data_IF_434356994213
#
_entry.id   IF_434356994213
#
_cell.length_a   1.000
_cell.length_b   1.000
_cell.length_c   1.000
_cell.angle_alpha   90.00
_cell.angle_beta   90.00
_cell.angle_gamma   90.00
#
_symmetry.space_group_name_H-M   'P 1'
#
loop_
_entity.id
_entity.type
_entity.pdbx_description
1 polymer ?
#
# COMPACT_ATOMS: atom_id res chain seq x y z
N UNK A 1 -52.25 -5.33 6.31
CA UNK A 1 -53.34 -4.70 7.59
C UNK A 1 -52.04 -4.26 8.53
N UNK A 2 -52.05 -2.66 8.48
CA UNK A 2 -52.89 -1.36 7.46
C UNK A 2 -51.88 -0.89 7.21
N UNK A 3 -52.51 -0.52 6.27
CA UNK A 3 -51.63 0.88 4.86
C UNK A 3 -51.97 2.28 5.08
N UNK A 4 -51.85 2.53 6.79
CA UNK A 4 -52.36 3.97 6.90
C UNK A 4 -51.52 5.37 6.05
N UNK A 5 -52.24 5.38 4.72
CA UNK A 5 -51.76 6.16 4.08
C UNK A 5 -52.53 7.33 4.13
N UNK A 6 -52.40 8.57 4.88
CA UNK A 6 -53.08 9.80 4.78
C UNK A 6 -52.85 10.56 3.55
N UNK A 7 -53.33 11.01 2.58
CA UNK A 7 -54.08 11.83 1.55
C UNK A 7 -54.21 13.33 2.28
N UNK A 8 -53.17 14.56 1.71
CA UNK A 8 -54.00 16.14 2.45
C UNK A 8 -54.47 16.42 0.71
N UNK A 9 -55.66 16.32 0.95
CA UNK A 9 -55.92 17.18 -0.29
C UNK A 9 -57.21 17.94 0.05
N UNK A 10 -56.35 19.54 -0.95
CA UNK A 10 -57.60 20.77 -0.51
C UNK A 10 -59.20 20.34 -1.07
N UNK A 11 -59.78 20.64 -1.08
CA UNK A 11 -61.22 20.50 -1.38
C UNK A 11 -61.17 21.53 -2.76
N UNK A 12 -60.48 22.74 -2.62
CA UNK A 12 -60.53 23.38 -3.73
C UNK A 12 -59.23 22.79 -5.23
N UNK A 13 -58.71 22.02 -4.76
CA UNK A 13 -57.45 21.43 -5.55
C UNK A 13 -56.08 22.00 -5.57
N UNK A 14 -56.27 23.06 -4.97
CA UNK A 14 -55.09 23.46 -4.58
C UNK A 14 -53.96 22.53 -3.89
N UNK A 15 -52.45 23.16 -3.62
CA UNK A 15 -51.42 22.51 -3.57
C UNK A 15 -51.47 22.83 -1.91
N UNK A 16 -51.22 21.86 -0.72
CA UNK A 16 -51.22 22.00 0.58
C UNK A 16 -49.62 22.27 0.92
N UNK A 17 -49.51 23.69 1.56
CA UNK A 17 -47.75 23.58 1.48
C UNK A 17 -47.69 22.88 3.09
N UNK A 18 -47.18 22.25 3.54
CA UNK A 18 -46.81 22.38 5.17
C UNK A 18 -45.50 22.94 5.28
N UNK A 19 -45.53 24.05 6.25
CA UNK A 19 -44.60 24.26 6.68
C UNK A 19 -43.84 24.09 7.67
N UNK A 20 -43.12 23.51 8.49
CA UNK A 20 -42.57 22.80 9.33
C UNK A 20 -40.94 23.72 9.72
N UNK A 21 -41.02 24.07 11.28
CA UNK A 21 -39.80 25.47 11.32
C UNK A 21 -38.86 24.51 12.14
N UNK A 22 -38.86 23.31 12.36
CA UNK A 22 -37.71 22.37 12.98
C UNK A 22 -37.57 20.89 12.57
N UNK A 23 -37.26 19.96 11.88
CA UNK A 23 -37.50 18.58 11.56
C UNK A 23 -37.79 17.49 12.53
N UNK A 24 -37.89 18.08 13.78
CA UNK A 24 -37.52 17.62 14.76
C UNK A 24 -38.83 16.79 15.62
N UNK A 25 -39.42 17.25 15.14
CA UNK A 25 -41.18 17.40 16.19
C UNK A 25 -42.52 17.29 15.50
N UNK A 26 -42.44 16.74 14.01
CA UNK A 26 -43.50 16.85 13.12
C UNK A 26 -43.35 15.13 12.98
N UNK A 27 -43.14 14.17 13.51
CA UNK A 27 -43.13 12.74 13.37
C UNK A 27 -42.98 12.30 11.90
N UNK A 28 -42.66 13.50 10.61
CA UNK A 28 -41.86 12.35 9.24
C UNK A 28 -40.40 12.57 9.58
N UNK A 29 -39.82 10.98 10.01
CA UNK A 29 -38.67 11.04 10.07
C UNK A 29 -37.65 11.17 8.66
N UNK A 30 -36.32 11.74 8.49
CA UNK A 30 -36.01 11.89 7.56
C UNK A 30 -34.69 10.18 7.78
N UNK A 31 -35.12 9.51 8.02
CA UNK A 31 -34.00 8.48 8.47
C UNK A 31 -33.52 7.25 7.86
N UNK A 32 -33.33 8.01 6.59
CA UNK A 32 -31.98 7.41 5.74
C UNK A 32 -31.27 8.12 5.18
N UNK A 33 -30.48 8.73 5.96
CA UNK A 33 -29.39 9.47 5.21
C UNK A 33 -28.37 8.15 4.22
N UNK A 34 -28.64 8.05 3.12
CA UNK A 34 -27.46 7.45 2.01
C UNK A 34 -26.17 8.26 1.97
N UNK A 35 -25.31 8.06 2.90
CA UNK A 35 -24.34 8.83 2.51
C UNK A 35 -23.42 8.26 1.39
N UNK A 36 -23.71 8.78 0.38
CA UNK A 36 -22.54 8.33 -0.69
C UNK A 36 -21.67 9.18 -0.43
N UNK A 37 -20.28 9.00 -0.73
CA UNK A 37 -18.88 9.58 -0.75
C UNK A 37 -18.49 10.49 -2.36
N UNK A 38 -19.05 11.01 -2.78
CA UNK A 38 -18.26 12.03 -3.85
C UNK A 38 -17.41 12.84 -3.86
N UNK A 39 -15.69 12.10 -4.53
CA UNK A 39 -14.92 12.64 -4.81
C UNK A 39 -15.11 13.79 -6.03
N UNK A 40 -14.60 15.04 -5.67
CA UNK A 40 -14.45 16.06 -6.57
C UNK A 40 -12.84 16.81 -7.06
N UNK A 41 -12.38 16.34 -8.03
CA UNK A 41 -11.37 16.72 -8.41
C UNK A 41 -11.17 18.06 -9.36
N UNK A 42 -10.30 18.97 -9.22
CA UNK A 42 -9.79 20.27 -9.80
C UNK A 42 -8.57 20.67 -9.89
N UNK A 43 -8.32 20.88 -11.57
CA UNK A 43 -6.24 21.46 -11.38
C UNK A 43 -6.59 22.65 -10.83
N UNK A 44 -7.64 23.71 -10.49
CA UNK A 44 -7.68 24.52 -9.48
C UNK A 44 -8.51 24.98 -8.36
N UNK A 45 -8.88 26.10 -8.36
CA UNK A 45 -9.74 26.51 -7.22
C UNK A 45 -11.12 26.12 -7.82
N UNK A 46 -12.17 25.79 -6.81
CA UNK A 46 -13.53 25.18 -7.10
C UNK A 46 -14.57 25.30 -5.54
N UNK A 47 -15.34 26.03 -6.23
CA UNK A 47 -16.43 26.61 -5.34
C UNK A 47 -17.23 25.77 -5.25
N UNK A 48 -17.93 24.92 -3.71
CA UNK A 48 -19.30 24.53 -3.65
C UNK A 48 -20.14 25.50 -2.95
N UNK A 49 -21.36 25.62 -3.57
CA UNK A 49 -22.44 26.70 -3.26
C UNK A 49 -23.73 25.73 -3.07
N UNK A 50 -24.61 26.18 -2.59
CA UNK A 50 -25.87 25.47 -2.56
C UNK A 50 -26.68 26.95 -2.82
N UNK A 51 -27.99 26.89 -3.76
CA UNK A 51 -29.03 27.98 -4.28
C UNK A 51 -29.96 28.44 -2.87
N UNK A 52 -30.01 27.98 -1.47
CA UNK A 52 -29.92 28.18 -0.51
C UNK A 52 -29.30 28.93 0.69
N UNK A 53 -28.00 29.08 0.15
CA UNK A 53 -27.02 28.98 1.00
C UNK A 53 -26.48 28.55 2.28
N UNK A 54 -26.86 27.40 2.55
CA UNK A 54 -27.00 26.53 3.63
C UNK A 54 -26.18 25.07 3.39
N UNK A 55 -24.44 25.28 2.97
CA UNK A 55 -23.97 23.89 2.74
C UNK A 55 -24.69 22.96 3.78
N UNK A 56 -24.26 22.78 5.21
CA UNK A 56 -24.52 22.07 5.75
C UNK A 56 -25.87 21.25 6.02
N UNK A 57 -27.09 22.04 5.82
CA UNK A 57 -27.98 20.93 5.18
C UNK A 57 -28.08 19.96 3.96
N UNK A 58 -27.36 20.48 3.07
CA UNK A 58 -26.84 19.62 1.82
C UNK A 58 -25.88 18.90 1.47
N UNK A 59 -25.15 18.30 3.15
CA UNK A 59 -24.23 17.21 3.46
C UNK A 59 -22.61 17.64 2.99
N UNK A 60 -22.63 18.90 2.30
CA UNK A 60 -21.32 19.35 2.49
C UNK A 60 -21.03 20.26 3.40
N UNK A 61 -20.70 19.09 4.15
CA UNK A 61 -20.12 19.94 5.86
C UNK A 61 -18.86 20.20 5.51
N UNK A 62 -18.20 21.36 5.01
CA UNK A 62 -17.22 22.29 4.71
C UNK A 62 -16.22 21.28 5.41
N UNK A 63 -15.43 20.54 4.91
CA UNK A 63 -14.15 19.68 5.26
C UNK A 63 -12.97 20.90 5.01
N UNK A 64 -13.18 21.87 5.61
CA UNK A 64 -12.19 23.30 6.19
C UNK A 64 -12.76 24.58 5.57
N UNK A 65 -13.60 24.89 6.84
CA UNK A 65 -13.55 25.94 7.23
C UNK A 65 -12.41 26.58 7.58
N UNK A 66 -11.89 25.38 8.17
CA UNK A 66 -10.56 26.23 8.86
C UNK A 66 -9.58 24.74 8.73
N UNK A 67 -8.40 25.02 7.98
CA UNK A 67 -7.64 24.09 7.55
C UNK A 67 -6.16 23.95 6.87
N UNK A 68 -5.15 23.37 7.43
CA UNK A 68 -3.54 23.81 7.15
C UNK A 68 -3.67 23.44 5.54
N UNK A 69 -4.66 23.39 4.67
CA UNK A 69 -4.09 23.16 3.00
C UNK A 69 -4.84 24.56 2.70
N UNK A 70 -4.86 24.97 1.42
CA UNK A 70 -4.58 26.31 0.40
C UNK A 70 -6.10 26.83 0.27
N UNK A 71 -7.04 26.19 0.54
CA UNK A 71 -8.36 26.62 0.54
C UNK A 71 -8.92 27.04 2.60
N UNK A 72 -8.37 27.01 3.48
CA UNK A 72 -8.56 27.31 4.73
C UNK A 72 -8.24 28.53 4.86
N UNK A 73 -8.92 29.26 5.60
CA UNK A 73 -8.20 30.47 6.79
C UNK A 73 -7.07 30.29 7.22
N UNK A 74 -5.92 30.32 6.98
CA UNK A 74 -4.56 29.98 7.11
C UNK A 74 -4.12 30.63 8.68
N UNK A 75 -3.47 29.51 9.49
CA UNK A 75 -3.43 29.96 10.85
C UNK A 75 -2.94 31.15 11.17
N UNK A 76 -2.08 31.90 10.45
CA UNK A 76 -1.62 33.61 10.46
C UNK A 76 -2.18 34.24 10.39
N UNK A 77 -3.33 33.68 9.61
CA UNK A 77 -4.74 35.12 9.72
C UNK A 77 -5.75 34.60 10.54
N UNK A 78 -5.55 33.67 11.37
CA UNK A 78 -6.63 33.70 12.61
C UNK A 78 -6.62 34.63 13.83
N UNK A 79 -6.88 35.64 14.28
CA UNK A 79 -7.21 36.10 15.06
C UNK A 79 -7.63 35.86 16.26
N UNK A 80 -6.80 35.69 17.11
CA UNK A 80 -6.98 35.45 18.78
C UNK A 80 -7.06 36.13 19.78
N UNK A 81 -7.64 37.62 19.39
CA UNK A 81 -7.94 38.81 20.41
C UNK A 81 -9.38 38.89 20.74
N UNK A 82 -10.60 37.61 20.20
CA UNK A 82 -11.47 37.31 20.06
C UNK A 82 -11.89 36.30 20.99
N UNK A 83 -12.78 35.92 21.18
CA UNK A 83 -13.69 34.97 21.74
C UNK A 83 -13.86 33.50 20.61
N UNK A 84 -14.53 34.49 19.56
CA UNK A 84 -15.00 33.31 18.72
C UNK A 84 -13.71 32.62 17.60
N UNK A 85 -12.72 34.10 17.71
CA UNK A 85 -11.48 33.57 16.68
C UNK A 85 -10.42 32.59 17.39
N UNK A 86 -10.43 32.86 18.92
CA UNK A 86 -10.07 31.87 19.69
C UNK A 86 -10.57 30.46 19.55
N UNK A 87 -12.04 29.97 19.35
CA UNK A 87 -12.33 28.50 19.36
C UNK A 87 -12.11 28.10 17.70
N UNK A 88 -11.71 29.33 16.79
CA UNK A 88 -11.52 29.00 15.29
C UNK A 88 -10.11 28.56 15.23
N UNK A 89 -9.15 29.30 15.67
CA UNK A 89 -8.03 28.63 16.15
C UNK A 89 -7.73 27.38 16.52
N UNK A 90 -8.35 27.32 17.75
CA UNK A 90 -8.37 25.64 18.24
C UNK A 90 -8.75 24.53 17.33
N UNK A 91 -9.84 24.88 16.43
CA UNK A 91 -10.48 23.88 15.58
C UNK A 91 -9.34 23.97 13.98
N UNK A 92 -8.77 25.00 13.97
CA UNK A 92 -7.49 25.05 12.82
C UNK A 92 -6.61 24.11 13.26
N UNK A 93 -6.01 24.53 14.53
CA UNK A 93 -5.27 23.51 15.10
C UNK A 93 -4.98 21.96 14.81
N UNK A 94 -6.13 21.41 15.55
CA UNK A 94 -6.77 19.91 15.62
C UNK A 94 -6.61 19.51 14.19
N UNK A 95 -7.24 20.29 13.30
CA UNK A 95 -7.70 20.28 11.97
C UNK A 95 -5.91 19.59 11.59
N UNK A 96 -4.96 20.79 11.41
CA UNK A 96 -3.64 20.80 10.90
C UNK A 96 -2.75 19.49 12.15
N UNK A 97 -3.06 19.34 12.90
CA UNK A 97 -2.39 18.09 14.12
C UNK A 97 -3.02 16.75 13.26
N UNK A 98 -4.34 16.41 13.16
CA UNK A 98 -4.98 15.42 12.49
C UNK A 98 -4.21 15.19 10.74
N UNK A 99 -4.11 16.04 10.30
CA UNK A 99 -3.42 16.59 8.85
C UNK A 99 -1.99 14.95 8.96
N UNK A 100 -1.08 16.15 10.07
CA UNK A 100 0.12 15.40 9.77
C UNK A 100 0.25 14.38 10.84
N UNK A 101 -0.51 13.75 11.78
CA UNK A 101 -1.08 12.64 12.25
C UNK A 101 -1.32 11.66 11.11
N UNK A 102 -1.60 11.82 9.72
CA UNK A 102 -2.61 10.89 8.90
C UNK A 102 -1.24 10.95 7.90
N UNK A 103 -0.65 11.92 7.60
CA UNK A 103 0.81 11.60 7.31
C UNK A 103 1.72 10.78 7.75
N UNK A 104 1.88 10.80 8.97
CA UNK A 104 3.18 10.21 9.72
C UNK A 104 2.23 8.58 9.86
N UNK A 105 1.14 8.35 10.12
CA UNK A 105 0.49 7.07 9.68
C UNK A 105 0.97 6.64 8.42
N UNK A 106 0.87 7.22 6.99
CA UNK A 106 0.65 7.18 6.03
C UNK A 106 2.06 6.48 5.68
N UNK A 107 3.55 7.26 6.62
CA UNK A 107 4.93 7.07 6.42
C UNK A 107 5.27 5.57 7.10
N UNK A 108 4.30 5.38 8.47
CA UNK A 108 4.55 4.59 9.16
C UNK A 108 3.89 2.98 7.81
N UNK A 109 2.72 3.02 7.70
CA UNK A 109 2.71 1.85 6.55
C UNK A 109 3.80 1.63 5.53
N UNK A 110 4.08 2.84 5.07
CA UNK A 110 5.58 2.65 4.10
C UNK A 110 6.32 1.94 4.87
N UNK A 111 7.16 2.49 6.05
CA UNK A 111 8.01 1.65 6.83
C UNK A 111 7.84 0.03 7.18
N UNK A 112 6.26 -0.29 7.82
CA UNK A 112 5.90 -1.71 7.69
C UNK A 112 6.02 -2.33 6.52
N UNK A 113 5.88 -2.00 4.77
CA UNK A 113 6.13 -2.11 3.85
C UNK A 113 7.58 -2.38 3.33
N UNK A 114 8.56 -1.81 3.80
CA UNK A 114 9.72 -1.66 3.54
C UNK A 114 10.65 -2.87 4.62
N UNK A 115 10.43 -2.94 5.94
CA UNK A 115 10.57 -3.70 6.53
C UNK A 115 10.21 -5.23 5.91
N UNK A 116 9.15 -5.40 5.72
CA UNK A 116 8.50 -6.38 5.38
C UNK A 116 9.35 -7.39 3.84
N UNK A 117 9.36 -5.90 3.39
CA UNK A 117 10.19 -6.34 1.82
C UNK A 117 11.52 -6.54 1.74
N UNK A 118 12.28 -5.55 2.67
CA UNK A 118 14.09 -6.27 3.34
C UNK A 118 13.86 -7.51 3.66
N UNK A 119 13.05 -7.83 4.65
CA UNK A 119 12.88 -9.29 5.23
C UNK A 119 13.14 -10.47 4.23
N UNK A 120 11.68 -10.37 3.34
CA UNK A 120 11.80 -11.23 1.93
C UNK A 120 12.99 -11.29 1.41
N UNK A 121 13.20 -10.21 1.27
CA UNK A 121 14.51 -9.94 0.18
C UNK A 121 15.67 -10.72 0.82
N UNK A 122 16.38 -10.62 2.27
CA UNK A 122 17.27 -11.32 3.10
C UNK A 122 16.90 -13.11 2.43
N UNK A 123 15.73 -13.12 2.51
CA UNK A 123 15.53 -14.76 2.81
C UNK A 123 15.70 -15.22 1.58
N UNK A 124 15.53 -14.26 0.54
CA UNK A 124 15.64 -14.94 -0.98
C UNK A 124 17.27 -14.69 -1.31
N UNK A 125 18.14 -13.89 -0.59
CA UNK A 125 19.36 -13.94 -1.07
C UNK A 125 20.09 -14.73 -0.47
N UNK A 126 19.69 -15.45 0.62
CA UNK A 126 20.27 -16.46 1.64
C UNK A 126 19.67 -17.50 0.75
N UNK A 127 18.69 -17.85 0.39
CA UNK A 127 17.99 -19.11 -0.66
C UNK A 127 19.17 -19.06 -1.79
N UNK A 128 19.21 -18.02 -2.18
CA UNK A 128 20.05 -17.67 -3.78
C UNK A 128 21.28 -17.84 -3.71
N UNK A 129 21.92 -17.66 -2.31
CA UNK A 129 23.64 -17.84 -2.49
C UNK A 129 23.93 -19.06 -1.84
N UNK A 130 22.94 -19.86 -1.02
CA UNK A 130 22.74 -21.52 -0.55
C UNK A 130 23.15 -22.62 -1.93
N UNK A 131 22.27 -21.81 -2.74
CA UNK A 131 21.97 -22.82 -4.07
C UNK A 131 22.76 -22.39 -5.19
N UNK A 132 23.54 -21.12 -4.78
CA UNK A 132 24.96 -21.39 -6.21
C UNK A 132 25.59 -21.69 -5.09
N UNK A 133 26.48 -21.49 -4.16
CA UNK A 133 27.41 -22.77 -3.30
C UNK A 133 27.10 -24.12 -3.53
N UNK A 134 25.74 -24.71 -3.47
CA UNK A 134 25.74 -26.19 -3.84
C UNK A 134 26.06 -26.13 -5.27
N UNK A 135 25.59 -26.04 -6.37
CA UNK A 135 26.02 -25.91 -7.86
C UNK A 135 27.38 -26.08 -7.74
N UNK A 136 28.46 -24.68 -7.02
CA UNK A 136 29.70 -24.57 -7.26
C UNK A 136 30.02 -25.84 -6.70
N UNK A 137 29.78 -26.05 -5.58
CA UNK A 137 30.23 -27.19 -4.96
C UNK A 137 30.62 -28.45 -5.70
N UNK A 138 29.03 -28.75 -6.34
CA UNK A 138 28.64 -29.95 -6.84
C UNK A 138 30.06 -29.81 -8.20
N UNK A 139 29.58 -28.62 -9.18
CA UNK A 139 30.65 -28.72 -10.54
C UNK A 139 32.20 -28.67 -10.36
N UNK A 140 32.85 -28.26 -8.76
CA UNK A 140 34.25 -28.19 -7.96
C UNK A 140 34.27 -30.30 -7.87
N UNK A 141 33.59 -30.60 -7.44
CA UNK A 141 33.53 -32.30 -7.23
C UNK A 141 33.60 -32.88 -8.89
N UNK A 142 32.96 -32.35 -9.49
CA UNK A 142 32.70 -33.16 -10.60
C UNK A 142 33.97 -32.99 -11.39
N UNK A 143 34.51 -31.68 -11.28
CA UNK A 143 35.79 -31.81 -12.50
C UNK A 143 37.11 -31.99 -11.41
N UNK A 144 36.91 -31.87 -10.22
CA UNK A 144 38.31 -32.47 -9.45
C UNK A 144 37.96 -34.39 -9.64
N UNK A 145 36.82 -34.61 -9.29
CA UNK A 145 37.10 -36.50 -10.05
C UNK A 145 37.54 -36.73 -10.93
N UNK A 146 37.32 -35.84 -12.10
CA UNK A 146 37.60 -36.17 -13.41
C UNK A 146 39.31 -35.54 -13.87
N UNK A 147 39.46 -34.76 -12.65
CA UNK A 147 40.88 -34.47 -13.08
C UNK A 147 41.36 -35.75 -12.21
N UNK A 148 41.00 -36.22 -11.20
CA UNK A 148 41.67 -37.18 -10.55
C UNK A 148 41.69 -38.74 -11.39
N UNK A 149 40.72 -38.94 -11.78
CA UNK A 149 40.80 -40.01 -13.25
C UNK A 149 41.11 -39.68 -14.01
N UNK A 150 41.61 -38.62 -14.44
CA UNK A 150 42.35 -38.37 -16.18
C UNK A 150 44.09 -38.97 -15.32
N UNK A 151 44.37 -38.10 -14.49
CA UNK A 151 45.90 -38.36 -13.37
C UNK A 151 46.00 -39.79 -13.30
N UNK A 152 44.86 -40.52 -12.20
CA UNK A 152 45.14 -42.13 -12.50
C UNK A 152 45.45 -42.90 -13.71
N UNK A 153 44.37 -42.65 -14.64
CA UNK A 153 44.68 -43.21 -16.06
C UNK A 153 45.80 -42.85 -16.30
N UNK A 154 46.42 -41.76 -16.51
CA UNK A 154 48.13 -41.44 -17.30
C UNK A 154 48.63 -42.34 -16.32
N UNK A 155 48.84 -42.27 -14.96
CA UNK A 155 50.47 -42.71 -14.29
C UNK A 155 49.92 -44.79 -14.68
N UNK A 156 48.10 -44.94 -15.10
CA UNK A 156 48.39 -46.24 -15.34
C UNK A 156 48.38 -46.59 -16.47
N UNK A 157 48.42 -45.55 -17.60
CA UNK A 157 49.16 -46.07 -18.89
C UNK A 157 50.32 -46.02 -19.15
N UNK A 158 51.26 -44.90 -18.56
CA UNK A 158 52.69 -44.93 -18.38
C UNK A 158 53.33 -46.56 -17.44
N UNK A 159 52.37 -47.08 -16.59
CA UNK A 159 53.04 -48.27 -15.99
C UNK A 159 52.42 -49.61 -16.94
N UNK A 160 51.55 -49.55 -17.69
CA UNK A 160 51.32 -50.23 -18.63
C UNK A 160 51.95 -50.58 -20.19
N UNK A 161 52.34 -48.95 -20.28
CA UNK A 161 53.21 -48.63 -21.24
C UNK A 161 54.81 -49.79 -21.18
N UNK A 162 55.03 -49.91 -19.81
CA UNK A 162 56.51 -50.19 -19.26
C UNK A 162 56.03 -51.60 -19.04
N UNK A 163 55.30 -51.96 -18.94
CA UNK A 163 54.60 -53.43 -18.19
C UNK A 163 55.16 -53.90 -20.28
N UNK A 164 54.22 -53.60 -21.37
CA UNK A 164 53.97 -53.53 -22.25
C UNK A 164 55.65 -53.56 -23.13
N UNK A 165 55.96 -52.60 -22.81
CA UNK A 165 57.62 -52.50 -23.24
C UNK A 165 58.73 -53.67 -22.75
N UNK A 166 58.39 -54.23 -21.70
CA UNK A 166 59.28 -54.94 -20.87
C UNK A 166 58.59 -56.93 -21.55
N UNK A 167 57.84 -57.07 -21.98
CA UNK A 167 57.23 -58.55 -22.70
C UNK A 167 58.60 -58.88 -23.76
N UNK A 168 58.59 -58.16 -24.61
CA UNK A 168 59.27 -58.43 -26.20
C UNK A 168 60.95 -58.31 -25.59
N UNK A 169 61.34 -57.63 -24.91
CA UNK A 169 62.28 -57.89 -24.63
C UNK A 169 62.76 -59.16 -23.29
N UNK A 170 61.79 -59.69 -22.92
CA UNK A 170 61.98 -60.85 -21.96
C UNK A 170 62.06 -62.02 -23.44
N UNK A 171 60.87 -62.06 -24.34
CA UNK A 171 61.24 -62.66 -24.84
C UNK A 171 62.52 -62.48 -26.21
N UNK A 172 63.25 -62.22 -26.32
CA UNK A 172 64.28 -61.27 -27.14
C UNK A 172 65.46 -62.53 -26.10
N UNK A 173 65.20 -62.32 -24.94
CA UNK A 173 66.04 -63.18 -23.99
C UNK A 173 66.18 -64.28 -24.02
N UNK A 174 64.71 -65.21 -24.71
CA UNK A 174 64.60 -66.80 -24.78
C UNK A 174 65.05 -66.80 -26.44
N UNK A 175 65.43 -66.19 -27.10
CA UNK A 175 65.75 -66.47 -28.49
C UNK A 175 67.39 -66.54 -28.34
N UNK A 176 68.17 -66.05 -27.66
CA UNK A 176 69.63 -65.88 -27.99
C UNK A 176 69.93 -67.09 -26.80
#
# INVERSE_FOLDING_TARGET
MDNNQYTLVAEDGRNIELTVATAGDSGFTTDENYVAGVTLEAAGEFSVGTLTGNNERAGFNAVGSFGGSESGTLLKDVDISTLEGAEEAITAIDNAINQVASEQAKLGAIQNRFESTISNNSVSSENLSAANSRIRDADFAAETAALSKSQVLQQAGISVLSQANARPQQVLSLLQ
#
